data_IF_874941896472
#
_entry.id   IF_874941896472
#
_cell.length_a   1.000
_cell.length_b   1.000
_cell.length_c   1.000
_cell.angle_alpha   90.00
_cell.angle_beta   90.00
_cell.angle_gamma   90.00
#
_symmetry.space_group_name_H-M   'P 1'
#
loop_
_entity.id
_entity.type
_entity.pdbx_description
1 polymer ?
#
# COMPACT_ATOMS: atom_id res chain seq x y z
N UNK A 1 1.14 -20.92 2.41
CA UNK A 1 -0.23 -21.42 3.60
C UNK A 1 -1.40 -22.22 2.78
N UNK A 2 -1.83 -23.51 2.96
CA UNK A 2 -2.62 -24.33 1.95
C UNK A 2 -3.98 -23.52 1.78
N UNK A 3 -3.90 -23.04 0.22
CA UNK A 3 -4.91 -22.34 -0.10
C UNK A 3 -6.11 -22.84 -0.12
N UNK A 4 -6.23 -24.13 -0.08
CA UNK A 4 -7.83 -25.74 -0.19
C UNK A 4 -8.55 -24.89 0.37
N UNK A 5 -9.61 -24.49 -0.32
CA UNK A 5 -10.96 -23.72 0.76
C UNK A 5 -11.46 -25.24 1.42
N UNK A 6 -11.94 -25.43 2.87
CA UNK A 6 -12.33 -26.23 3.24
C UNK A 6 -13.95 -26.69 2.52
N UNK A 7 -13.50 -27.94 2.56
CA UNK A 7 -14.95 -28.98 2.21
C UNK A 7 -16.61 -28.15 3.51
N UNK A 8 -16.76 -27.14 2.63
CA UNK A 8 -18.23 -26.08 3.14
C UNK A 8 -19.36 -27.59 3.56
N UNK A 9 -19.32 -29.19 2.57
CA UNK A 9 -20.44 -29.81 3.09
C UNK A 9 -19.79 -30.78 4.30
N UNK A 10 -19.20 -30.75 4.51
CA UNK A 10 -18.44 -31.92 5.33
C UNK A 10 -18.48 -31.24 7.30
N UNK A 11 -18.44 -29.69 7.01
CA UNK A 11 -18.29 -29.07 8.08
C UNK A 11 -19.93 -29.22 9.26
N UNK A 12 -19.94 -29.07 10.69
CA UNK A 12 -21.58 -28.66 11.03
C UNK A 12 -21.34 -27.44 11.19
N UNK A 13 -22.46 -27.24 11.60
CA UNK A 13 -23.19 -25.76 11.93
C UNK A 13 -22.06 -25.03 12.93
N UNK A 14 -21.62 -25.29 14.16
CA UNK A 14 -20.51 -24.96 15.10
C UNK A 14 -19.12 -24.83 14.12
N UNK A 15 -18.80 -25.87 14.02
CA UNK A 15 -17.27 -25.40 12.79
C UNK A 15 -17.53 -24.65 11.82
N UNK A 16 -18.19 -24.67 10.99
CA UNK A 16 -18.80 -23.33 10.03
C UNK A 16 -18.48 -21.99 10.80
N UNK A 17 -19.62 -21.78 11.91
CA UNK A 17 -19.26 -20.67 12.75
C UNK A 17 -18.19 -20.48 13.67
N UNK A 18 -16.91 -21.49 14.05
CA UNK A 18 -15.91 -21.19 13.97
C UNK A 18 -14.89 -20.73 13.13
N UNK A 19 -14.86 -21.44 11.94
CA UNK A 19 -13.71 -20.93 10.50
C UNK A 19 -14.59 -19.63 9.86
N UNK A 20 -15.28 -19.25 10.16
CA UNK A 20 -16.30 -17.85 9.90
C UNK A 20 -15.03 -16.80 11.08
N UNK A 21 -15.36 -16.92 12.11
CA UNK A 21 -14.80 -16.06 13.38
C UNK A 21 -13.52 -16.07 13.23
N UNK A 22 -12.62 -17.23 13.25
CA UNK A 22 -11.12 -17.55 12.61
C UNK A 22 -10.84 -16.36 11.26
N UNK A 23 -11.18 -16.76 10.02
CA UNK A 23 -10.72 -15.52 8.73
C UNK A 23 -11.41 -14.33 9.02
N UNK A 24 -12.32 -13.83 9.97
CA UNK A 24 -12.59 -12.42 10.32
C UNK A 24 -11.81 -12.00 10.89
N UNK A 25 -11.11 -12.74 11.61
CA UNK A 25 -10.37 -12.16 12.62
C UNK A 25 -9.15 -12.21 12.17
N UNK A 26 -8.54 -12.92 10.74
CA UNK A 26 -7.61 -12.82 10.34
C UNK A 26 -7.55 -11.54 9.45
N UNK A 27 -8.55 -11.40 8.57
CA UNK A 27 -9.17 -10.38 8.00
C UNK A 27 -8.78 -9.23 8.34
N UNK A 28 -9.55 -8.95 9.67
CA UNK A 28 -9.02 -7.61 10.87
C UNK A 28 -7.71 -7.25 11.22
N UNK A 29 -6.70 -8.35 11.50
CA UNK A 29 -5.37 -8.43 11.13
C UNK A 29 -4.70 -8.01 10.15
N UNK A 30 -5.03 -8.59 8.80
CA UNK A 30 -4.74 -8.18 7.50
C UNK A 30 -4.82 -6.58 7.24
N UNK A 31 -6.23 -6.22 7.65
CA UNK A 31 -6.87 -5.00 7.05
C UNK A 31 -5.81 -4.09 7.97
N UNK A 32 -5.54 -4.44 9.34
CA UNK A 32 -4.68 -3.11 10.34
C UNK A 32 -3.43 -3.25 9.93
N UNK A 33 -3.26 -4.08 9.11
CA UNK A 33 -1.29 -3.88 8.68
C UNK A 33 -1.24 -3.23 7.53
N UNK A 34 -2.73 -3.60 6.70
CA UNK A 34 -3.01 -2.91 5.35
C UNK A 34 -2.38 -1.56 5.62
N UNK A 35 -3.50 -1.05 6.70
CA UNK A 35 -3.93 0.44 7.00
C UNK A 35 -2.18 1.20 7.74
N UNK A 36 -1.96 0.47 8.69
CA UNK A 36 -0.53 0.96 9.04
C UNK A 36 0.63 1.30 7.88
N UNK A 37 1.00 0.62 6.76
CA UNK A 37 1.57 0.25 5.72
C UNK A 37 1.36 1.16 4.88
N UNK A 38 -0.39 1.09 4.62
CA UNK A 38 -0.92 2.47 3.68
C UNK A 38 -0.46 4.11 4.47
N UNK A 39 -0.53 4.35 5.64
CA UNK A 39 -0.06 5.70 6.37
C UNK A 39 1.83 5.80 6.16
N UNK A 40 2.18 4.67 6.23
CA UNK A 40 3.91 5.11 6.29
C UNK A 40 4.35 5.53 5.09
N UNK A 41 3.50 4.56 3.79
CA UNK A 41 3.93 5.22 2.11
C UNK A 41 3.61 6.71 2.19
N UNK A 42 2.17 6.92 2.90
CA UNK A 42 1.70 7.99 2.37
C UNK A 42 2.55 9.74 3.30
N UNK A 43 3.11 9.02 4.65
CA UNK A 43 4.14 10.17 5.17
C UNK A 43 5.29 9.76 3.89
N UNK A 44 5.78 9.05 3.67
CA UNK A 44 7.03 9.11 2.94
C UNK A 44 6.76 9.89 1.42
N UNK A 45 5.66 9.67 0.94
CA UNK A 45 5.11 10.24 -0.28
C UNK A 45 5.14 11.82 0.24
N UNK A 46 4.45 12.33 0.81
CA UNK A 46 4.70 13.49 1.60
C UNK A 46 6.08 14.44 1.72
N UNK A 47 6.49 13.26 2.21
CA UNK A 47 8.12 13.78 2.55
C UNK A 47 8.69 14.31 0.99
N UNK A 48 8.69 13.06 0.02
CA UNK A 48 9.37 12.99 -1.55
C UNK A 48 8.67 14.57 -2.01
N UNK A 49 7.31 14.50 -2.11
CA UNK A 49 6.81 15.72 -2.67
C UNK A 49 7.57 16.95 -1.75
N UNK A 50 7.44 17.39 -0.61
CA UNK A 50 8.02 18.38 0.23
C UNK A 50 9.54 18.69 -0.38
N UNK A 51 10.00 17.51 -0.16
CA UNK A 51 11.73 17.71 -1.48
C UNK A 51 11.43 18.35 -2.41
N UNK A 52 11.11 18.11 -3.10
CA UNK A 52 10.74 18.12 -4.87
C UNK A 52 10.45 19.34 -4.84
N UNK A 53 9.61 20.04 -4.04
CA UNK A 53 9.18 21.63 -3.71
C UNK A 53 10.32 22.46 -3.17
N UNK A 54 10.82 22.50 -2.04
CA UNK A 54 12.10 22.69 -2.00
C UNK A 54 13.43 23.19 -2.50
N UNK A 55 13.72 22.05 -3.67
CA UNK A 55 14.48 22.03 -4.48
C UNK A 55 13.76 23.05 -5.61
N UNK A 56 12.95 23.52 -5.80
CA UNK A 56 12.59 24.95 -6.41
C UNK A 56 12.56 26.62 -5.64
N UNK A 57 12.63 26.23 -4.38
CA UNK A 57 12.48 27.45 -3.64
C UNK A 57 14.07 28.14 -3.77
N UNK A 58 15.01 27.83 -4.69
CA UNK A 58 16.30 28.13 -4.90
C UNK A 58 16.02 29.10 -5.92
N UNK A 59 14.69 30.19 -6.83
CA UNK A 59 15.13 30.75 -7.53
C UNK A 59 15.01 30.78 -8.67
N UNK A 60 14.51 29.40 -9.65
CA UNK A 60 14.35 28.84 -10.66
C UNK A 60 13.16 28.84 -10.63
N UNK A 61 12.53 29.70 -11.90
CA UNK A 61 10.99 29.57 -12.17
C UNK A 61 10.28 28.42 -11.73
N UNK A 62 8.86 28.19 -11.61
CA UNK A 62 7.87 27.69 -11.78
C UNK A 62 8.28 25.93 -12.09
N UNK A 63 7.69 25.10 -10.70
CA UNK A 63 7.95 23.80 -11.01
C UNK A 63 8.01 23.16 -12.50
N UNK A 64 9.09 22.64 -12.88
CA UNK A 64 8.71 22.11 -14.40
C UNK A 64 7.86 20.81 -14.67
N UNK A 65 7.85 20.89 -15.82
CA UNK A 65 6.71 19.68 -16.40
C UNK A 65 7.02 17.90 -15.77
N UNK A 66 8.95 18.13 -15.74
CA UNK A 66 9.07 16.76 -15.25
C UNK A 66 8.66 16.58 -13.62
N UNK A 67 8.99 17.53 -12.74
CA UNK A 67 8.59 17.37 -11.51
C UNK A 67 7.09 17.44 -11.54
N UNK A 68 5.92 17.94 -12.42
CA UNK A 68 4.50 17.62 -12.53
C UNK A 68 4.78 16.06 -12.76
N UNK A 69 5.05 15.58 -13.74
CA UNK A 69 5.47 14.01 -13.86
C UNK A 69 5.79 13.45 -12.45
N UNK A 70 6.68 13.49 -12.15
CA UNK A 70 7.51 12.73 -11.02
C UNK A 70 6.62 13.19 -9.67
N UNK A 71 5.82 14.34 -9.22
CA UNK A 71 4.80 14.28 -8.24
C UNK A 71 3.37 13.19 -8.71
N UNK A 72 3.06 13.10 -9.99
CA UNK A 72 2.12 12.50 -10.57
C UNK A 72 2.77 11.13 -10.42
N UNK A 73 3.42 10.30 -10.41
CA UNK A 73 4.33 9.23 -10.10
C UNK A 73 4.13 8.76 -8.61
N UNK A 74 4.80 9.74 -7.73
CA UNK A 74 4.88 9.45 -6.54
C UNK A 74 3.52 9.34 -5.99
N UNK A 75 2.38 10.12 -6.63
CA UNK A 75 1.10 10.35 -6.03
C UNK A 75 0.69 9.24 -6.34
N UNK A 76 0.90 8.49 -7.37
CA UNK A 76 0.11 7.19 -8.01
C UNK A 76 1.05 6.23 -7.58
N UNK A 77 2.03 6.04 -7.13
CA UNK A 77 2.54 4.86 -6.55
C UNK A 77 3.50 4.24 -7.42
N UNK A 78 3.61 4.75 -8.74
CA UNK A 78 4.57 4.27 -9.67
C UNK A 78 6.28 4.22 -9.41
N UNK A 79 6.47 5.16 -9.00
CA UNK A 79 8.11 5.77 -8.24
C UNK A 79 8.99 4.79 -8.08
N UNK A 80 8.03 3.67 -7.31
CA UNK A 80 8.62 2.75 -6.52
C UNK A 80 9.22 1.50 -7.18
N UNK A 81 8.61 1.00 -8.02
CA UNK A 81 8.76 -0.30 -9.48
C UNK A 81 10.06 -0.33 -10.11
N UNK A 82 10.46 1.00 -10.21
CA UNK A 82 11.57 0.89 -11.16
C UNK A 82 13.36 0.69 -10.56
N UNK A 83 13.06 0.12 -9.55
CA UNK A 83 14.50 -0.49 -8.27
C UNK A 83 14.79 -1.78 -8.51
N UNK A 84 13.69 -2.91 -9.05
CA UNK A 84 13.92 -4.57 -8.26
C UNK A 84 14.18 -5.11 -9.62
N UNK A 85 14.17 -4.27 -10.80
CA UNK A 85 13.78 -5.74 -12.46
C UNK A 85 15.36 -5.84 -12.37
N UNK A 86 16.56 -5.08 -11.57
CA UNK A 86 18.00 -5.29 -11.89
C UNK A 86 18.77 -5.76 -10.43
N UNK A 87 18.54 -6.59 -10.04
CA UNK A 87 19.55 -7.54 -9.63
C UNK A 87 19.61 -9.25 -9.76
#
# INVERSE_FOLDING_TARGET
MDDTFPDLGALNNDELKELIHQLTAEETEISYRRRILHGKIDILRAELVNRLRLKHEGGGETISGDDVQRLTDILAGRDGLEGEAAS
#
